data_IF_937825206635
#
_entry.id   IF_937825206635
#
_cell.length_a   1.000
_cell.length_b   1.000
_cell.length_c   1.000
_cell.angle_alpha   90.00
_cell.angle_beta   90.00
_cell.angle_gamma   90.00
#
_symmetry.space_group_name_H-M   'P 1'
#
loop_
_entity.id
_entity.type
_entity.pdbx_description
1 polymer ?
#
# COMPACT_ATOMS: atom_id res chain seq x y z
N UNK A 1 -18.57 32.04 5.23
CA UNK A 1 -17.72 30.72 4.67
C UNK A 1 -18.34 29.62 4.46
N UNK A 2 -18.90 29.40 3.02
CA UNK A 2 -19.67 27.97 3.59
C UNK A 2 -18.75 26.79 3.20
N UNK A 3 -19.08 25.74 4.30
CA UNK A 3 -18.20 25.00 4.25
C UNK A 3 -19.38 23.75 3.11
N UNK A 4 -18.63 23.12 2.21
CA UNK A 4 -18.98 22.59 1.46
C UNK A 4 -18.68 20.82 1.67
N UNK A 5 -19.36 20.39 1.59
CA UNK A 5 -19.07 18.50 2.34
C UNK A 5 -18.35 18.12 1.25
N UNK A 6 -16.90 17.88 1.28
CA UNK A 6 -15.92 17.48 0.53
C UNK A 6 -16.54 15.85 0.08
N UNK A 7 -16.99 15.71 -0.87
CA UNK A 7 -16.84 14.32 -1.32
C UNK A 7 -15.71 13.30 -1.29
N UNK A 8 -15.37 12.38 -0.65
CA UNK A 8 -13.73 11.78 -1.82
C UNK A 8 -14.21 10.79 -2.75
N UNK A 9 -13.78 11.99 -3.71
CA UNK A 9 -13.81 11.26 -5.03
C UNK A 9 -12.65 10.18 -4.92
N UNK A 10 -13.05 8.71 -4.05
CA UNK A 10 -12.21 7.81 -4.81
C UNK A 10 -12.42 7.53 -6.00
N UNK A 11 -11.30 7.61 -7.23
CA UNK A 11 -11.23 7.65 -8.46
C UNK A 11 -11.67 5.81 -8.20
N UNK A 12 -12.99 5.48 -9.04
CA UNK A 12 -12.98 4.33 -9.18
C UNK A 12 -12.25 3.82 -9.89
N UNK A 13 -11.49 2.28 -9.15
CA UNK A 13 -10.44 1.07 -9.14
C UNK A 13 -11.12 0.65 -10.75
N UNK A 14 -10.76 1.69 -11.78
CA UNK A 14 -10.78 0.45 -12.66
C UNK A 14 -9.97 -1.19 -12.77
N UNK A 15 -10.09 -1.90 -13.86
CA UNK A 15 -10.09 -3.07 -13.10
C UNK A 15 -8.41 -3.60 -13.13
N UNK A 16 -7.42 -2.93 -12.24
CA UNK A 16 -6.12 -2.88 -11.78
C UNK A 16 -5.10 -4.24 -11.55
N UNK A 17 -4.41 -4.35 -12.35
CA UNK A 17 -3.20 -5.74 -12.38
C UNK A 17 -3.25 -6.16 -10.95
N UNK A 18 -3.33 -5.53 -9.96
CA UNK A 18 -3.79 -6.16 -8.89
C UNK A 18 -4.84 -6.19 -7.79
N UNK A 19 -5.93 -6.00 -8.87
CA UNK A 19 -7.32 -6.04 -8.13
C UNK A 19 -7.82 -7.57 -7.47
N UNK A 20 -7.10 -8.33 -7.52
CA UNK A 20 -7.16 -10.16 -7.48
C UNK A 20 -6.71 -9.97 -6.33
N UNK A 21 -5.94 -9.64 -5.36
CA UNK A 21 -5.18 -9.26 -4.05
C UNK A 21 -6.35 -8.82 -2.86
N UNK A 22 -5.96 -9.72 -1.79
CA UNK A 22 -7.90 -9.18 -1.26
C UNK A 22 -6.70 -9.45 0.53
N UNK A 23 -5.31 -9.39 0.23
CA UNK A 23 -5.06 -9.48 1.60
C UNK A 23 -3.66 -10.22 1.57
N UNK A 24 -3.07 -10.56 2.90
CA UNK A 24 -1.73 -11.01 2.66
C UNK A 24 -1.60 -12.79 2.43
N UNK A 25 -2.94 -13.09 3.16
CA UNK A 25 -3.06 -14.48 3.09
C UNK A 25 -2.61 -15.42 4.40
N UNK A 26 -2.38 -15.36 5.34
CA UNK A 26 -1.49 -15.66 6.42
C UNK A 26 -2.89 -16.16 7.19
N UNK A 27 -2.19 -17.56 7.73
CA UNK A 27 -2.97 -18.04 9.06
C UNK A 27 -3.29 -17.46 10.25
N UNK A 28 -3.37 -17.86 11.16
CA UNK A 28 -3.72 -17.65 12.71
C UNK A 28 -2.10 -17.60 13.68
N UNK A 29 -1.45 -18.08 12.77
CA UNK A 29 0.01 -18.48 13.53
C UNK A 29 0.81 -17.45 12.72
N UNK A 30 0.53 -16.41 11.84
CA UNK A 30 1.05 -15.73 10.82
C UNK A 30 1.87 -16.06 9.82
N UNK A 31 1.66 -17.60 9.53
CA UNK A 31 2.32 -18.17 8.74
C UNK A 31 1.55 -18.19 7.21
N UNK A 32 2.32 -17.58 6.28
CA UNK A 32 1.80 -17.58 4.82
C UNK A 32 1.49 -19.14 4.50
N UNK A 33 -0.42 -19.25 3.92
CA UNK A 33 -0.45 -20.14 3.19
C UNK A 33 -0.45 -20.11 1.88
N UNK A 34 0.26 -21.60 1.30
CA UNK A 34 0.87 -21.41 -0.37
C UNK A 34 -0.09 -20.86 -1.55
N UNK A 35 -1.58 -20.69 -0.96
CA UNK A 35 -2.07 -20.11 -2.26
C UNK A 35 -3.24 -19.34 -1.45
N UNK A 36 -3.07 -18.48 -0.86
CA UNK A 36 -4.14 -17.89 -0.49
C UNK A 36 -4.73 -16.63 -0.88
N UNK A 37 -5.31 -15.57 -0.46
CA UNK A 37 -5.86 -14.06 -0.52
C UNK A 37 -5.48 -13.24 -1.97
N UNK A 38 -5.03 -13.92 -3.26
CA UNK A 38 -4.82 -13.86 -4.51
C UNK A 38 -3.32 -13.68 -4.74
N UNK A 39 -2.52 -14.42 -3.86
CA UNK A 39 -0.74 -14.87 -4.15
C UNK A 39 -1.04 -15.98 -3.67
N UNK A 40 0.13 -16.89 -4.56
CA UNK A 40 0.86 -18.08 -4.94
C UNK A 40 2.14 -18.05 -4.79
N UNK A 41 2.98 -18.83 -3.36
CA UNK A 41 3.87 -18.86 -3.05
C UNK A 41 4.20 -17.54 -2.75
N UNK A 42 5.64 -16.94 -2.76
CA UNK A 42 6.63 -15.45 -1.91
C UNK A 42 6.44 -15.29 -0.27
N UNK A 43 6.01 -16.59 0.17
CA UNK A 43 5.69 -17.40 1.83
C UNK A 43 6.60 -15.78 2.50
N UNK A 44 7.79 -16.14 2.94
CA UNK A 44 8.65 -15.21 3.07
C UNK A 44 8.69 -13.88 3.52
N UNK A 45 8.49 -13.24 1.98
CA UNK A 45 7.58 -12.19 1.74
C UNK A 45 6.57 -11.74 2.12
N UNK A 46 5.72 -12.00 2.89
CA UNK A 46 4.40 -11.84 3.20
C UNK A 46 4.20 -12.17 4.60
N UNK A 47 4.73 -12.88 4.81
CA UNK A 47 5.35 -12.85 6.48
C UNK A 47 5.69 -11.81 7.21
N UNK A 48 7.04 -11.67 6.16
CA UNK A 48 7.82 -10.45 6.77
C UNK A 48 6.44 -9.09 6.84
N UNK A 49 5.72 -9.15 5.78
CA UNK A 49 4.82 -8.10 5.52
C UNK A 49 3.90 -7.78 6.55
N UNK A 50 3.84 -9.36 7.23
CA UNK A 50 2.72 -9.07 8.25
C UNK A 50 3.31 -8.45 9.48
N UNK A 51 4.51 -8.59 9.87
CA UNK A 51 5.37 -7.46 10.37
C UNK A 51 5.44 -6.48 10.26
N UNK A 52 5.25 -5.67 9.20
CA UNK A 52 4.98 -4.14 8.58
C UNK A 52 3.34 -3.88 9.48
N UNK A 53 2.71 -4.20 8.81
CA UNK A 53 0.98 -4.48 8.87
C UNK A 53 0.91 -4.41 10.75
N UNK A 54 1.76 -5.10 11.49
CA UNK A 54 1.58 -5.33 12.91
C UNK A 54 1.87 -4.01 13.52
N UNK A 55 3.79 -3.67 12.78
CA UNK A 55 3.63 -2.27 13.71
C UNK A 55 2.78 -1.21 13.09
N UNK A 56 1.90 -1.08 12.14
CA UNK A 56 1.38 0.22 11.64
C UNK A 56 0.09 0.29 12.52
N UNK A 57 -0.28 -1.15 12.90
CA UNK A 57 -1.87 -1.56 13.74
C UNK A 57 -1.36 -1.25 15.27
N UNK A 58 -0.24 -1.54 15.58
CA UNK A 58 0.51 -0.87 17.04
C UNK A 58 1.14 0.42 17.07
N UNK A 59 0.68 1.50 15.81
CA UNK A 59 1.25 2.90 16.06
C UNK A 59 2.94 2.71 16.37
N UNK A 60 3.98 1.94 15.96
CA UNK A 60 5.48 1.87 16.67
C UNK A 60 5.86 1.68 14.68
N UNK A 61 5.60 2.68 13.60
CA UNK A 61 5.61 2.68 12.38
C UNK A 61 6.03 4.18 11.74
N UNK A 62 5.87 5.09 12.94
CA UNK A 62 6.25 6.66 12.21
C UNK A 62 7.63 6.57 12.06
N UNK A 63 7.91 7.30 10.56
CA UNK A 63 9.05 7.86 10.25
C UNK A 63 9.70 7.02 9.58
N UNK A 64 9.30 5.60 9.46
CA UNK A 64 10.56 4.44 8.88
C UNK A 64 9.93 4.39 7.47
N UNK A 65 10.58 3.95 6.87
CA UNK A 65 10.54 3.52 5.28
C UNK A 65 10.96 1.74 5.26
N UNK A 66 10.07 1.60 3.86
CA UNK A 66 10.19 -0.19 3.81
C UNK A 66 10.84 -0.42 2.23
N UNK A 67 11.99 -0.93 2.04
CA UNK A 67 12.12 -1.26 0.58
C UNK A 67 11.93 -2.50 -0.24
N UNK A 68 11.01 -2.57 -0.67
CA UNK A 68 10.67 -4.12 -1.96
C UNK A 68 11.69 -4.05 -2.88
N UNK A 69 12.49 -5.41 -2.71
CA UNK A 69 13.84 -5.75 -3.57
C UNK A 69 12.96 -7.24 -4.11
N UNK A 70 14.08 -6.75 -5.41
CA UNK A 70 14.02 -8.20 -6.70
C UNK A 70 13.79 -8.14 -7.65
N UNK A 71 13.77 -8.64 -8.52
CA UNK A 71 13.72 -8.64 -9.85
C UNK A 71 12.40 -8.49 -10.68
N UNK A 72 12.27 -7.85 -11.41
CA UNK A 72 11.04 -7.36 -11.96
C UNK A 72 9.86 -8.84 -12.10
N UNK A 73 8.87 -8.47 -11.70
CA UNK A 73 7.42 -9.41 -11.80
C UNK A 73 7.28 -10.66 -10.65
N UNK A 74 7.97 -10.07 -9.47
CA UNK A 74 8.43 -10.96 -8.49
C UNK A 74 7.18 -10.94 -7.71
N UNK A 75 6.45 -9.78 -7.54
CA UNK A 75 4.68 -9.23 -6.58
C UNK A 75 5.15 -8.44 -5.73
N UNK A 76 6.70 -7.97 -5.93
CA UNK A 76 6.22 -6.34 -4.90
C UNK A 76 5.36 -5.31 -4.54
N UNK A 77 4.86 -4.98 -5.95
CA UNK A 77 3.55 -3.96 -6.05
C UNK A 77 2.60 -4.53 -5.38
N UNK A 78 2.32 -6.20 -5.62
CA UNK A 78 1.31 -6.85 -4.99
C UNK A 78 1.43 -7.24 -3.54
N UNK A 79 1.80 -6.80 -2.60
CA UNK A 79 2.61 -7.16 -1.28
C UNK A 79 2.13 -5.46 -1.13
N UNK A 80 2.66 -4.33 -1.65
CA UNK A 80 2.34 -3.59 -1.09
C UNK A 80 0.80 -2.94 -1.09
N UNK A 81 -0.28 -3.69 -1.85
CA UNK A 81 -1.68 -3.31 -2.16
C UNK A 81 -2.50 -4.38 -1.18
N UNK A 82 -1.17 -5.50 -0.78
CA UNK A 82 -2.07 -6.92 -0.25
C UNK A 82 -1.83 -5.61 1.54
N UNK A 83 -0.61 -5.30 2.23
CA UNK A 83 -0.37 -4.54 3.09
C UNK A 83 -1.61 -3.38 3.32
N UNK A 84 -1.83 -2.53 2.04
CA UNK A 84 -3.35 -1.70 2.60
C UNK A 84 -4.67 -2.74 2.23
N UNK A 85 -4.51 -4.15 1.99
CA UNK A 85 -6.24 -4.44 2.51
C UNK A 85 -6.22 -4.85 3.52
N UNK A 86 -4.90 -5.56 4.49
CA UNK A 86 -4.65 -5.66 5.65
C UNK A 86 -5.11 -4.85 6.59
N UNK A 87 -4.60 -3.80 6.18
CA UNK A 87 -4.49 -2.29 7.34
C UNK A 87 -6.12 -2.02 6.73
N UNK A 88 -6.99 -2.35 6.24
CA UNK A 88 -8.47 -2.09 5.54
C UNK A 88 -8.46 -0.81 5.21
N UNK A 89 -10.07 -0.16 4.94
CA UNK A 89 -10.68 0.66 4.57
C UNK A 89 -10.60 2.40 4.61
N UNK A 90 -10.11 2.28 6.29
CA UNK A 90 -9.99 3.52 6.87
C UNK A 90 -8.69 4.09 6.94
N UNK A 91 -7.75 3.28 6.58
CA UNK A 91 -6.09 3.69 6.47
C UNK A 91 -6.07 4.37 5.15
N UNK A 92 -5.39 5.14 4.65
CA UNK A 92 -5.30 5.53 3.76
C UNK A 92 -4.05 4.63 3.19
N UNK A 93 -3.80 4.84 1.42
CA UNK A 93 -3.28 4.43 1.00
C UNK A 93 -3.14 4.96 -0.19
N UNK A 94 -2.11 5.91 -0.57
CA UNK A 94 -1.25 6.29 -1.73
C UNK A 94 -0.06 5.83 -2.95
N UNK A 95 -0.49 5.00 -3.76
CA UNK A 95 0.15 4.76 -4.56
C UNK A 95 0.35 5.77 -5.37
N UNK A 96 1.98 6.05 -5.48
CA UNK A 96 2.53 6.86 -6.69
C UNK A 96 3.75 6.47 -7.54
N UNK A 97 3.87 6.57 -8.58
CA UNK A 97 4.83 6.55 -9.89
C UNK A 97 5.77 7.33 -9.42
N UNK A 98 6.98 7.06 -9.44
CA UNK A 98 8.02 7.95 -9.44
C UNK A 98 8.39 8.69 -10.30
N UNK A 99 8.01 8.88 -11.70
CA UNK A 99 7.54 9.65 -13.04
C UNK A 99 7.09 10.64 -12.31
N UNK A 100 5.65 10.73 -11.72
CA UNK A 100 4.71 11.51 -11.17
C UNK A 100 5.31 12.52 -10.35
N UNK A 101 6.38 12.56 -9.51
CA UNK A 101 7.29 13.72 -8.63
C UNK A 101 8.05 14.51 -10.06
N UNK A 102 8.15 14.55 -11.34
CA UNK A 102 8.97 15.17 -12.41
C UNK A 102 6.90 16.20 -12.79
N UNK A 103 7.50 17.38 -12.40
CA UNK A 103 6.27 18.33 -13.10
C UNK A 103 6.83 19.67 -13.63
N UNK A 104 6.57 20.65 -14.76
CA UNK A 104 7.44 21.52 -14.68
C UNK A 104 7.06 22.55 -14.43
N UNK A 105 5.76 22.79 -13.60
CA UNK A 105 4.97 23.55 -12.84
C UNK A 105 5.15 23.48 -11.37
N UNK A 106 4.96 22.12 -10.89
CA UNK A 106 5.20 22.52 -9.06
C UNK A 106 6.57 21.84 -9.00
N UNK A 107 7.32 22.13 -8.02
CA UNK A 107 8.58 21.87 -7.53
C UNK A 107 8.14 20.23 -6.95
N UNK A 108 9.32 19.34 -7.34
CA UNK A 108 9.29 17.92 -6.56
C UNK A 108 9.06 17.87 -5.45
N UNK A 109 9.61 18.82 -4.51
CA UNK A 109 9.68 18.27 -3.26
C UNK A 109 8.01 18.39 -2.93
N UNK A 110 7.32 19.76 -3.33
CA UNK A 110 5.92 19.87 -3.21
C UNK A 110 5.09 18.78 -3.45
N UNK A 111 5.64 17.94 -4.62
CA UNK A 111 4.52 16.82 -4.96
C UNK A 111 5.04 16.06 -3.76
N UNK A 112 5.64 15.74 -3.61
CA UNK A 112 6.23 14.46 -2.03
C UNK A 112 5.65 14.99 -1.47
N UNK A 113 5.53 16.18 -0.81
CA UNK A 113 5.08 16.55 0.53
C UNK A 113 3.55 16.86 -0.13
N UNK A 114 3.11 16.89 -1.14
CA UNK A 114 1.23 16.68 -1.26
C UNK A 114 0.82 15.30 -1.02
N UNK A 115 1.54 13.97 -1.85
CA UNK A 115 1.77 12.79 -1.53
C UNK A 115 1.33 12.55 0.10
N UNK A 116 2.61 12.81 0.88
CA UNK A 116 2.74 12.94 2.28
C UNK A 116 1.42 12.94 3.32
N UNK A 117 0.89 14.32 2.67
CA UNK A 117 -0.22 14.38 3.32
C UNK A 117 -1.52 13.85 3.05
N UNK A 118 -1.88 13.51 1.55
CA UNK A 118 -2.92 12.70 1.37
C UNK A 118 -2.88 11.38 1.82
N UNK A 119 -1.54 11.14 2.55
CA UNK A 119 -1.05 9.31 3.63
C UNK A 119 -1.87 9.47 4.98
N UNK A 120 -1.90 10.62 5.69
CA UNK A 120 -2.32 10.73 6.90
C UNK A 120 -3.67 10.69 7.44
#
# INVERSE_FOLDING_TARGET
MKIEEVKNDSKELRVASHSHIRGLGLNSDFVAEPVSAGFVGQETAREAASVIVDMIKAKRFAGRAVLFAGAPGTGKTAIAYAISQELGPRVPFCPMVGSEVYSSEIKKTEVLMENFRRAI
#
